data_IF_920511935050
#
_entry.id   IF_920511935050
#
_cell.length_a   1.000
_cell.length_b   1.000
_cell.length_c   1.000
_cell.angle_alpha   90.00
_cell.angle_beta   90.00
_cell.angle_gamma   90.00
#
_symmetry.space_group_name_H-M   'P 1'
#
loop_
_entity.id
_entity.type
_entity.pdbx_description
1 polymer ?
#
# COMPACT_ATOMS: atom_id res chain seq x y z
N UNK A 1 2.99 -23.95 -50.03
CA UNK A 1 3.22 -22.22 -49.80
C UNK A 1 1.93 -22.31 -48.74
N UNK A 2 1.10 -22.78 -48.33
CA UNK A 2 0.00 -22.55 -47.70
C UNK A 2 0.42 -22.96 -45.67
N UNK A 3 1.01 -24.03 -45.73
CA UNK A 3 1.83 -23.95 -44.29
C UNK A 3 2.56 -22.91 -43.76
N UNK A 4 3.33 -22.49 -44.46
CA UNK A 4 3.84 -21.54 -43.80
C UNK A 4 3.42 -20.27 -43.73
N UNK A 5 1.82 -19.96 -43.99
CA UNK A 5 0.68 -18.92 -44.17
C UNK A 5 0.03 -18.88 -42.66
N UNK A 6 -0.34 -20.70 -42.38
CA UNK A 6 -1.05 -20.44 -41.51
C UNK A 6 -0.05 -20.64 -39.91
N UNK A 7 1.28 -20.93 -40.13
CA UNK A 7 2.18 -21.00 -38.96
C UNK A 7 2.40 -19.29 -38.52
N UNK A 8 2.81 -17.99 -39.52
CA UNK A 8 2.94 -17.12 -39.30
C UNK A 8 1.24 -16.49 -38.94
N UNK A 9 0.27 -16.70 -39.26
CA UNK A 9 -0.88 -15.92 -38.40
C UNK A 9 -1.04 -16.47 -37.28
N UNK A 10 -0.66 -18.03 -37.01
CA UNK A 10 -0.93 -18.54 -35.50
C UNK A 10 -0.12 -17.34 -34.64
N UNK A 11 1.27 -17.03 -34.62
CA UNK A 11 1.91 -16.52 -34.24
C UNK A 11 1.84 -15.16 -33.81
N UNK A 12 1.33 -14.35 -35.27
CA UNK A 12 1.10 -13.40 -35.11
C UNK A 12 -0.13 -13.14 -34.03
N UNK A 13 -0.98 -13.98 -33.96
CA UNK A 13 -2.38 -14.18 -33.27
C UNK A 13 -2.00 -14.29 -31.78
N UNK A 14 -1.02 -15.13 -31.35
CA UNK A 14 -0.21 -15.11 -30.48
C UNK A 14 0.19 -13.96 -29.58
N UNK A 15 1.00 -13.37 -30.54
CA UNK A 15 1.63 -12.28 -30.70
C UNK A 15 0.93 -10.92 -29.87
N UNK A 16 0.03 -10.71 -30.63
CA UNK A 16 -1.23 -9.91 -30.76
C UNK A 16 -1.95 -10.31 -28.95
N UNK A 17 -2.19 -11.29 -28.44
CA UNK A 17 -2.63 -11.91 -27.44
C UNK A 17 -1.85 -11.49 -26.36
N UNK A 18 -0.66 -12.20 -26.40
CA UNK A 18 0.53 -12.15 -25.25
C UNK A 18 0.33 -10.10 -25.16
N UNK A 19 0.85 -9.63 -26.17
CA UNK A 19 0.57 -8.06 -25.87
C UNK A 19 -0.52 -7.19 -25.44
N UNK A 20 -1.87 -7.75 -25.55
CA UNK A 20 -3.18 -7.49 -25.45
C UNK A 20 -3.20 -7.28 -24.09
N UNK A 21 -2.65 -9.08 -23.59
CA UNK A 21 -3.01 -9.52 -21.88
C UNK A 21 -1.74 -8.21 -20.93
N UNK A 22 -0.52 -8.03 -21.61
CA UNK A 22 0.21 -7.38 -20.94
C UNK A 22 -0.41 -5.85 -20.77
N UNK A 23 -0.89 -5.41 -21.38
CA UNK A 23 -1.29 -3.65 -21.68
C UNK A 23 -2.82 -3.72 -20.52
N UNK A 24 -3.32 -4.96 -20.54
CA UNK A 24 -4.74 -4.90 -19.50
C UNK A 24 -4.22 -5.16 -18.20
N UNK A 25 -2.93 -5.99 -17.80
CA UNK A 25 -2.73 -6.14 -16.71
C UNK A 25 -1.96 -4.75 -15.87
N UNK A 26 -1.55 -4.04 -16.32
CA UNK A 26 -1.00 -3.02 -15.99
C UNK A 26 -1.14 -1.91 -15.60
N UNK A 27 -2.57 -1.97 -15.45
CA UNK A 27 -3.67 -1.04 -15.26
C UNK A 27 -3.87 -0.56 -13.09
N UNK A 28 -3.72 0.46 -13.03
CA UNK A 28 -3.80 0.68 -11.69
C UNK A 28 -2.69 -0.13 -10.34
N UNK A 29 -1.81 0.90 -10.68
CA UNK A 29 -1.13 0.22 -9.32
C UNK A 29 -1.62 1.44 -8.47
N UNK A 30 -2.56 0.44 -7.27
CA UNK A 30 -3.40 0.78 -6.28
C UNK A 30 -2.27 1.76 -5.29
N UNK A 31 -2.45 2.87 -5.07
CA UNK A 31 -0.99 3.83 -4.22
C UNK A 31 -1.63 2.90 -2.52
N UNK A 32 -0.74 2.48 -2.43
CA UNK A 32 -0.65 1.72 -0.95
C UNK A 32 -0.15 2.88 -0.22
N UNK A 33 -1.03 2.31 1.04
CA UNK A 33 -0.19 3.43 2.18
C UNK A 33 0.74 2.95 2.91
N UNK A 34 2.00 3.38 3.25
CA UNK A 34 3.31 2.84 4.09
C UNK A 34 2.98 3.22 5.56
N UNK A 35 3.24 2.12 5.81
CA UNK A 35 3.76 1.81 7.56
C UNK A 35 4.62 1.48 8.08
N UNK A 36 5.13 2.26 8.87
CA UNK A 36 6.55 2.63 9.34
C UNK A 36 6.34 2.96 11.00
N UNK A 37 7.32 2.38 11.51
CA UNK A 37 7.51 2.59 13.19
C UNK A 37 8.72 3.21 13.17
N UNK A 38 8.49 4.48 14.31
CA UNK A 38 9.27 5.35 14.23
C UNK A 38 9.27 6.17 15.85
N UNK A 39 10.94 6.34 16.35
CA UNK A 39 10.49 6.70 17.37
C UNK A 39 10.65 8.37 17.51
N UNK A 40 10.09 9.14 18.33
CA UNK A 40 10.14 10.51 17.87
C UNK A 40 10.62 11.06 19.92
N UNK A 41 11.54 11.42 19.58
CA UNK A 41 11.92 12.52 21.27
C UNK A 41 11.14 13.68 21.84
N UNK A 42 10.35 13.48 23.14
CA UNK A 42 9.77 14.23 23.87
C UNK A 42 10.62 14.73 24.81
N UNK A 43 11.66 16.37 24.61
CA UNK A 43 11.79 16.64 25.89
C UNK A 43 11.33 17.62 26.90
N UNK A 44 9.80 17.47 27.16
CA UNK A 44 8.97 17.41 28.20
C UNK A 44 8.91 16.06 29.08
N UNK A 45 9.29 15.23 28.13
CA UNK A 45 9.38 14.05 29.18
C UNK A 45 10.80 13.25 29.03
N UNK A 46 11.63 13.88 28.66
CA UNK A 46 13.02 13.28 28.37
C UNK A 46 13.15 11.70 28.74
N UNK A 47 11.99 11.56 27.17
CA UNK A 47 12.35 10.23 26.68
C UNK A 47 11.91 10.23 25.03
N UNK A 48 12.78 9.04 25.07
CA UNK A 48 11.66 8.38 23.19
C UNK A 48 10.01 8.07 23.57
N UNK A 49 9.64 8.39 22.36
CA UNK A 49 7.99 7.95 22.20
C UNK A 49 8.13 7.23 21.00
N UNK A 50 7.45 5.68 21.35
CA UNK A 50 7.95 5.00 19.87
C UNK A 50 6.07 5.68 19.15
N UNK A 51 6.30 5.53 17.75
CA UNK A 51 4.62 6.05 17.63
C UNK A 51 4.90 5.24 15.85
N UNK A 52 3.53 4.74 15.77
CA UNK A 52 3.54 4.01 14.41
C UNK A 52 2.77 5.42 13.37
N UNK A 53 3.44 5.24 12.00
CA UNK A 53 2.75 6.53 11.41
C UNK A 53 2.12 5.12 9.87
N UNK A 54 1.02 5.68 9.36
CA UNK A 54 0.42 5.75 7.58
C UNK A 54 0.45 6.83 7.34
N UNK A 55 1.19 6.27 6.25
CA UNK A 55 1.36 7.41 5.23
C UNK A 55 0.29 7.09 3.94
N UNK A 56 -0.83 8.51 3.84
CA UNK A 56 -1.91 8.76 3.18
C UNK A 56 -1.64 7.90 1.51
N UNK A 57 -2.42 7.00 0.73
CA UNK A 57 -2.42 6.72 -0.73
C UNK A 57 -2.59 7.55 -1.18
N UNK A 58 -1.35 8.04 -2.39
CA UNK A 58 -2.07 8.45 -3.78
C UNK A 58 -0.89 10.08 -3.66
N UNK A 59 0.02 10.53 -2.53
CA UNK A 59 1.46 10.90 -2.57
C UNK A 59 0.38 12.46 -2.08
N UNK A 60 1.67 13.04 -2.13
CA UNK A 60 1.32 14.87 -1.40
C UNK A 60 0.71 14.65 -0.08
N UNK A 61 0.65 15.91 0.13
CA UNK A 61 -0.11 16.27 1.53
C UNK A 61 -1.16 15.60 1.79
N UNK A 62 -1.59 15.17 2.62
CA UNK A 62 -3.36 14.83 2.98
C UNK A 62 -3.22 14.96 4.80
N UNK A 63 -4.19 15.61 5.02
CA UNK A 63 -4.77 15.68 6.57
C UNK A 63 -4.15 14.52 7.30
N UNK A 64 -3.51 14.50 8.26
CA UNK A 64 -3.68 13.62 9.52
C UNK A 64 -4.36 13.72 10.17
N UNK A 65 -4.83 11.92 10.55
CA UNK A 65 -5.59 11.45 11.70
C UNK A 65 -4.53 10.72 13.29
N UNK A 66 -4.96 11.82 14.13
CA UNK A 66 -4.05 10.56 15.41
C UNK A 66 -5.18 9.92 15.91
N UNK A 67 -4.80 8.34 16.05
CA UNK A 67 -5.21 7.88 16.52
C UNK A 67 -4.74 7.23 17.85
N UNK A 68 -5.43 7.57 19.13
CA UNK A 68 -4.99 7.40 20.39
C UNK A 68 -5.60 6.64 21.04
N UNK A 69 -4.85 5.41 21.37
CA UNK A 69 -5.01 4.29 22.23
C UNK A 69 -5.45 4.40 23.58
N UNK A 70 -6.14 3.75 24.06
CA UNK A 70 -7.16 3.26 25.71
C UNK A 70 -6.09 3.88 26.77
N UNK A 71 -6.60 3.15 27.63
CA UNK A 71 -6.12 2.85 28.94
C UNK A 71 -5.49 2.13 29.02
N UNK A 72 -5.19 1.25 28.91
CA UNK A 72 -4.18 0.02 28.86
C UNK A 72 -3.39 -0.32 27.74
N UNK A 73 -2.49 0.75 26.71
CA UNK A 73 -2.05 1.29 25.98
C UNK A 73 -0.62 0.45 26.18
N UNK A 74 -0.14 -0.63 25.31
CA UNK A 74 0.80 -1.16 25.77
C UNK A 74 2.12 -0.60 25.46
N UNK A 75 3.84 -1.04 26.56
CA UNK A 75 4.82 0.20 25.58
C UNK A 75 5.51 -0.77 24.36
N UNK A 76 4.47 -1.48 23.36
CA UNK A 76 4.83 -2.29 21.73
C UNK A 76 4.73 -1.95 21.01
N UNK A 77 3.40 -1.47 21.47
CA UNK A 77 2.80 -0.57 20.05
C UNK A 77 1.39 -0.14 20.22
N UNK A 78 0.73 0.58 19.07
CA UNK A 78 -0.81 0.95 19.39
C UNK A 78 -1.87 -0.18 19.83
N UNK A 79 -2.67 -0.05 20.79
CA UNK A 79 -4.06 -1.65 21.03
C UNK A 79 -4.82 -1.70 19.10
N UNK A 80 -4.95 -0.26 18.57
CA UNK A 80 -5.97 -0.29 17.69
C UNK A 80 -5.05 -1.40 16.43
N UNK A 81 -3.40 -1.54 16.29
CA UNK A 81 -2.51 -2.46 15.45
C UNK A 81 -3.08 -4.17 15.99
N UNK A 82 -3.37 -4.01 17.26
CA UNK A 82 -3.34 -5.54 18.26
C UNK A 82 -4.21 -5.95 17.99
N UNK A 83 -5.58 -4.87 18.13
CA UNK A 83 -6.90 -6.03 18.65
C UNK A 83 -7.77 -5.42 17.06
N UNK A 84 -7.36 -4.34 15.76
CA UNK A 84 -8.17 -4.30 14.53
C UNK A 84 -7.70 -4.45 13.74
N UNK A 85 -7.79 -4.12 12.38
CA UNK A 85 -7.66 -4.31 10.79
C UNK A 85 -7.49 -3.11 11.05
N UNK A 86 -6.95 -1.48 11.44
CA UNK A 86 -6.80 -0.45 11.19
C UNK A 86 -6.15 0.00 10.08
N UNK A 87 -4.83 -0.86 9.99
CA UNK A 87 -3.91 -0.11 8.61
C UNK A 87 -4.40 -0.44 7.33
N UNK A 88 -5.62 -2.16 7.44
CA UNK A 88 -6.23 -2.08 5.90
C UNK A 88 -7.46 -1.22 5.96
N UNK A 89 -7.77 -1.01 7.16
CA UNK A 89 -8.61 0.09 6.66
C UNK A 89 -8.68 1.25 6.35
N UNK A 90 -7.63 1.71 6.75
CA UNK A 90 -7.14 3.05 6.27
C UNK A 90 -6.36 3.03 4.84
N UNK A 91 -5.96 1.85 4.44
CA UNK A 91 -5.06 1.65 3.07
C UNK A 91 -5.09 2.20 1.64
N UNK A 92 -6.35 2.63 1.36
CA UNK A 92 -7.43 3.33 0.54
C UNK A 92 -7.70 4.64 0.75
N UNK A 93 -7.49 5.04 1.87
CA UNK A 93 -8.10 6.35 2.54
C UNK A 93 -6.81 7.25 1.89
N UNK A 94 -7.12 8.82 2.47
CA UNK A 94 -6.36 9.69 1.85
C UNK A 94 -6.45 10.81 3.28
N UNK A 95 -5.88 9.98 4.51
CA UNK A 95 -5.50 10.13 5.92
C UNK A 95 -4.68 9.82 6.39
#
# INVERSE_FOLDING_TARGET
MMIRRVRSLVVAMVAVLLTGFAVTFAGSGVAQASSTLTTVYSPSMNRDILVRVLTAAGGGPAPTLYLLDGLRAPDNDNGWLINTDVERFFADKRV
#
